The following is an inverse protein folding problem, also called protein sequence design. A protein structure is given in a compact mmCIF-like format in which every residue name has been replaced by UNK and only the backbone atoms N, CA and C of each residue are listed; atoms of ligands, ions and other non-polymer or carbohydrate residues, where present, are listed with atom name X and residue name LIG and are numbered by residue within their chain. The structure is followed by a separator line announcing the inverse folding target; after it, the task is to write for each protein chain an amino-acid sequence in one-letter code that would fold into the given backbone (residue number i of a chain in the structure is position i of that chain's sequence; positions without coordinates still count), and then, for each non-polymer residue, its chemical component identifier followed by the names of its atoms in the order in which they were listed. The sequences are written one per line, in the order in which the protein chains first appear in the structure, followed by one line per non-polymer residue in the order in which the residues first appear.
data_IF_297666951243
#
_entry.id   IF_297666951243
#
_cell.length_a   1.000
_cell.length_b   1.000
_cell.length_c   1.000
_cell.angle_alpha   90.00
_cell.angle_beta   90.00
_cell.angle_gamma   90.00
#
_symmetry.space_group_name_H-M   'P 1'
#
loop_
_entity.id
_entity.type
_entity.pdbx_description
1 polymer ?
#
# COMPACT_ATOMS: atom_id res chain seq x y z
N UNK A 1 2.25 12.51 6.14
CA UNK A 1 0.73 11.87 5.47
C UNK A 1 0.85 10.14 6.35
N UNK A 2 -0.54 9.71 6.65
CA UNK A 2 -0.55 8.27 6.77
C UNK A 2 -0.07 7.08 5.91
N UNK A 3 0.51 6.41 6.47
CA UNK A 3 1.41 5.43 5.94
C UNK A 3 1.13 3.86 6.00
N UNK A 4 -0.08 4.12 6.43
CA UNK A 4 -0.39 2.85 7.27
C UNK A 4 -1.74 1.99 6.15
N UNK A 5 -2.09 2.32 5.43
CA UNK A 5 -3.07 2.26 4.49
C UNK A 5 -2.87 2.86 2.99
N UNK A 6 -3.87 2.73 2.07
CA UNK A 6 -3.69 2.98 0.50
C UNK A 6 -4.15 4.11 0.08
N UNK A 7 -4.54 4.96 1.31
CA UNK A 7 -5.25 6.44 1.08
C UNK A 7 -4.29 7.12 0.76
N UNK A 8 -3.07 6.93 1.86
CA UNK A 8 -2.23 8.33 2.06
C UNK A 8 -2.57 9.53 2.91
N UNK A 9 -3.95 9.40 3.73
CA UNK A 9 -4.36 10.37 4.17
C UNK A 9 -3.80 11.70 4.92
N UNK A 10 -4.40 12.87 5.23
CA UNK A 10 -3.69 13.83 5.78
C UNK A 10 -3.70 13.67 7.46
N UNK A 11 -2.69 13.76 7.54
CA UNK A 11 -2.92 13.74 9.59
C UNK A 11 -2.02 14.99 10.15
N UNK A 12 -2.56 14.91 10.79
CA UNK A 12 -1.78 15.90 12.48
C UNK A 12 -1.25 14.94 13.54
N UNK A 13 0.11 14.93 13.91
CA UNK A 13 0.69 14.34 14.66
C UNK A 13 0.88 15.19 16.01
N UNK A 14 0.05 15.06 17.07
CA UNK A 14 0.60 15.72 18.32
C UNK A 14 1.87 14.89 19.45
N UNK A 15 2.99 16.11 19.35
CA UNK A 15 3.60 15.35 20.33
C UNK A 15 3.72 15.85 21.55
N UNK A 16 4.69 15.57 22.40
CA UNK A 16 4.64 16.21 23.76
C UNK A 16 6.16 15.81 24.20
N UNK A 17 7.68 16.24 23.79
CA UNK A 17 8.49 16.15 23.91
C UNK A 17 9.02 15.25 23.02
N UNK A 18 9.52 14.02 23.58
CA UNK A 18 9.84 12.98 22.39
C UNK A 18 8.91 12.08 22.21
N UNK A 19 7.55 12.14 22.64
CA UNK A 19 6.51 11.20 22.68
C UNK A 19 5.60 11.57 21.64
N UNK A 20 4.24 10.74 20.84
CA UNK A 20 3.52 10.97 19.74
C UNK A 20 2.80 10.62 21.17
N UNK A 21 1.68 11.72 21.36
CA UNK A 21 0.47 12.13 21.96
C UNK A 21 -1.02 11.24 21.22
N UNK A 22 -0.87 11.46 20.35
CA UNK A 22 -2.15 11.07 19.47
C UNK A 22 -1.86 11.42 17.92
N UNK A 23 -2.53 10.59 17.10
CA UNK A 23 -2.83 10.90 15.53
C UNK A 23 -4.44 11.60 15.33
N UNK A 24 -4.00 12.57 14.30
CA UNK A 24 -5.95 13.07 13.97
C UNK A 24 -5.44 13.39 12.61
N UNK A 25 -7.15 13.07 11.69
CA UNK A 25 -6.99 13.83 10.60
C UNK A 25 -6.84 14.98 10.34
N UNK A 26 -6.23 15.37 8.93
CA UNK A 26 -6.17 16.66 8.75
C UNK A 26 -7.44 17.26 7.48
N UNK A 27 -8.55 17.40 7.24
CA UNK A 27 -9.48 17.84 6.66
C UNK A 27 -8.55 17.90 4.60
N UNK A 28 -8.80 17.24 3.94
CA UNK A 28 -8.58 16.86 2.89
C UNK A 28 -9.51 16.01 1.91
N UNK A 29 -10.34 17.35 0.81
CA UNK A 29 -11.30 16.85 0.35
C UNK A 29 -11.48 15.78 -0.64
N UNK A 30 -10.16 16.01 -1.33
CA UNK A 30 -9.66 15.25 -2.48
C UNK A 30 -9.22 13.28 -1.84
N UNK A 31 -8.82 13.54 -0.55
CA UNK A 31 -8.36 12.54 -0.04
C UNK A 31 -9.09 11.34 1.20
N UNK A 32 -8.82 12.15 1.75
CA UNK A 32 -9.36 11.26 3.25
C UNK A 32 -10.63 12.03 4.38
N UNK A 33 -11.24 13.12 3.06
CA UNK A 33 -12.61 14.68 3.35
C UNK A 33 -11.98 14.72 5.17
N UNK A 34 -12.52 14.72 6.28
CA UNK A 34 -11.91 14.75 7.86
C UNK A 34 -12.05 13.55 8.72
N UNK A 35 -11.82 12.47 7.72
CA UNK A 35 -11.75 11.11 8.46
C UNK A 35 -10.06 10.64 8.75
N UNK A 36 -10.29 9.62 9.71
CA UNK A 36 -9.25 8.94 9.54
C UNK A 36 -9.33 7.23 10.09
N UNK A 37 -8.67 6.41 9.61
CA UNK A 37 -9.06 4.78 9.71
C UNK A 37 -8.85 4.76 11.32
N UNK A 38 -9.42 3.85 12.14
CA UNK A 38 -8.95 3.26 13.51
C UNK A 38 -7.05 2.98 13.68
N UNK A 39 -6.74 1.85 12.47
CA UNK A 39 -5.48 1.22 12.16
C UNK A 39 -4.30 2.64 12.45
N UNK A 40 -5.01 3.69 11.77
CA UNK A 40 -3.56 4.82 11.75
C UNK A 40 -3.88 5.90 12.72
N UNK A 41 -5.64 6.01 13.51
CA UNK A 41 -5.48 6.46 14.49
C UNK A 41 -4.75 5.91 16.00
N UNK A 42 -4.35 4.69 15.96
CA UNK A 42 -4.19 4.46 17.21
C UNK A 42 -2.69 3.20 17.36
N UNK A 43 -1.98 3.23 16.13
CA UNK A 43 -0.79 2.22 15.68
C UNK A 43 0.62 3.28 16.52
N UNK A 44 0.45 4.37 16.85
CA UNK A 44 1.52 5.53 17.09
C UNK A 44 1.90 4.77 18.22
N UNK A 45 1.74 4.23 19.00
CA UNK A 45 1.90 3.83 20.29
C UNK A 45 2.90 2.61 20.26
N UNK A 46 2.80 1.66 19.08
CA UNK A 46 3.92 0.79 18.64
C UNK A 46 5.39 1.57 18.40
N UNK A 47 5.54 3.16 18.24
CA UNK A 47 6.49 3.95 18.21
C UNK A 47 7.63 3.87 19.09
N UNK A 48 6.99 3.80 21.00
CA UNK A 48 7.96 3.25 21.83
C UNK A 48 8.05 1.94 22.17
N UNK A 49 7.56 1.02 21.88
CA UNK A 49 7.84 -0.34 21.95
C UNK A 49 8.52 -1.12 21.28
N UNK A 50 8.87 -2.22 21.65
CA UNK A 50 10.26 -2.93 21.11
C UNK A 50 10.87 -2.50 19.85
N UNK A 51 10.93 -1.06 19.56
CA UNK A 51 11.70 -0.65 18.67
C UNK A 51 13.89 -1.15 19.18
N UNK A 52 14.43 -1.88 17.66
CA UNK A 52 15.75 -1.74 17.61
C UNK A 52 16.00 0.22 17.85
N UNK A 53 16.97 0.02 19.00
CA UNK A 53 17.39 1.67 19.25
C UNK A 53 19.20 1.65 18.54
N UNK A 54 19.51 0.13 18.37
CA UNK A 54 21.08 -0.14 17.73
C UNK A 54 21.07 -1.12 17.05
N UNK A 55 22.22 -1.39 16.20
CA UNK A 55 22.60 -2.70 16.09
C UNK A 55 23.02 -3.53 16.60
N UNK A 56 22.85 -4.74 16.34
CA UNK A 56 23.26 -6.62 16.63
C UNK A 56 24.18 -6.89 15.30
N UNK A 57 24.61 -7.90 15.87
CA UNK A 57 25.35 -8.17 15.35
C UNK A 57 25.56 -10.10 15.97
N UNK A 58 26.11 -11.05 15.30
CA UNK A 58 25.35 -12.48 15.76
C UNK A 58 26.82 -12.81 16.08
N UNK A 59 26.80 -13.07 17.47
CA UNK A 59 28.50 -14.19 17.67
C UNK A 59 28.16 -15.19 18.58
N UNK A 60 28.61 -16.44 18.21
CA UNK A 60 28.23 -18.02 18.46
C UNK A 60 26.69 -18.24 18.37
N UNK A 61 25.90 -17.61 17.38
CA UNK A 61 24.81 -18.27 17.48
C UNK A 61 23.75 -17.04 18.10
N UNK A 62 24.50 -15.98 19.16
CA UNK A 62 23.52 -14.88 20.34
C UNK A 62 23.19 -13.51 19.17
N UNK A 63 22.75 -12.92 18.97
CA UNK A 63 22.89 -11.47 19.03
C UNK A 63 22.92 -11.16 20.24
N UNK A 64 24.21 -9.92 20.11
CA UNK A 64 24.97 -9.01 20.68
C UNK A 64 24.54 -7.43 20.57
N UNK A 65 24.31 -6.59 21.30
CA UNK A 65 24.34 -4.81 21.01
C UNK A 65 25.71 -5.26 20.06
N UNK A 66 26.24 -3.58 19.40
CA UNK A 66 27.15 -3.79 18.73
C UNK A 66 27.18 -2.26 18.40
N UNK A 67 28.33 -1.47 18.15
CA UNK A 67 28.61 -0.34 17.18
C UNK A 67 28.19 0.01 16.33
N UNK A 68 27.59 1.06 15.29
CA UNK A 68 27.85 1.37 14.23
C UNK A 68 29.20 0.99 13.08
N UNK A 69 29.96 1.23 13.82
CA UNK A 69 31.12 0.72 13.35
C UNK A 69 31.64 -0.80 13.20
N UNK A 70 31.15 -1.53 14.51
CA UNK A 70 31.91 -2.77 14.28
C UNK A 70 29.95 -3.13 12.88
N UNK A 71 29.43 -3.00 13.55
CA UNK A 71 28.22 -3.44 12.50
C UNK A 71 28.06 -3.07 11.44
N UNK A 72 28.83 -2.09 10.42
CA UNK A 72 29.24 -1.44 9.55
C UNK A 72 30.67 -2.87 8.97
N UNK A 73 31.54 -2.80 9.99
CA UNK A 73 32.88 -3.56 9.42
C UNK A 73 32.29 -5.23 8.92
N UNK A 74 31.11 -5.69 9.96
CA UNK A 74 30.46 -7.42 9.56
C UNK A 74 29.84 -6.80 8.22
N UNK A 75 29.39 -5.76 7.44
CA UNK A 75 28.40 -5.95 7.11
C UNK A 75 29.11 -5.90 5.10
N UNK A 76 30.70 -5.17 5.35
CA UNK A 76 31.31 -5.04 4.81
C UNK A 76 32.26 -5.99 4.29
N UNK A 77 32.50 -6.82 5.53
CA UNK A 77 32.87 -8.39 5.24
C UNK A 77 32.01 -9.20 4.31
N UNK A 78 30.78 -9.11 5.25
CA UNK A 78 29.69 -9.81 4.59
C UNK A 78 29.36 -10.30 2.66
N UNK A 79 29.47 -8.43 2.23
CA UNK A 79 29.53 -8.02 1.18
C UNK A 79 30.40 -8.41 -0.11
N UNK A 80 32.31 -8.90 0.82
CA UNK A 80 33.08 -9.11 -0.01
C UNK A 80 32.92 -10.82 -0.71
N UNK A 81 32.16 -11.06 -1.06
CA UNK A 81 31.54 -12.11 -2.20
C UNK A 81 31.56 -11.55 -3.37
N UNK A 82 31.31 -12.62 -4.49
CA UNK A 82 30.99 -11.66 -5.92
C UNK A 82 29.76 -10.95 -6.18
N UNK A 83 29.18 -9.53 -6.69
CA UNK A 83 28.09 -9.17 -7.01
C UNK A 83 26.90 -10.05 -7.50
N UNK A 84 26.85 -10.90 -8.29
CA UNK A 84 26.16 -11.72 -8.22
C UNK A 84 25.05 -12.52 -7.18
N UNK A 85 26.19 -12.78 -6.47
CA UNK A 85 25.44 -13.72 -4.61
C UNK A 85 24.88 -12.47 -4.02
N UNK A 86 24.30 -11.16 -4.19
CA UNK A 86 24.49 -10.07 -3.55
C UNK A 86 22.36 -9.91 -3.97
N UNK A 87 21.83 -9.79 -3.18
CA UNK A 87 20.68 -9.25 -3.86
C UNK A 87 20.01 -7.86 -2.72
N UNK A 88 19.21 -6.95 -2.71
CA UNK A 88 18.97 -5.64 -2.35
C UNK A 88 17.43 -5.89 -2.25
N UNK A 89 16.86 -5.78 -1.92
CA UNK A 89 15.09 -5.77 -1.36
C UNK A 89 14.88 -4.21 -0.04
N UNK A 90 13.90 -3.75 -0.61
CA UNK A 90 13.86 -2.40 -0.06
C UNK A 90 12.19 -2.58 0.28
N UNK A 91 11.57 -2.15 1.50
CA UNK A 91 10.19 -2.50 1.98
C UNK A 91 9.72 -1.04 1.49
N UNK A 92 7.87 -1.34 1.31
CA UNK A 92 7.04 -0.05 1.26
C UNK A 92 7.18 1.31 1.54
N UNK A 93 8.20 1.50 2.79
CA UNK A 93 7.52 2.04 4.11
C UNK A 93 9.17 3.14 3.92
N UNK A 94 10.33 2.84 3.09
CA UNK A 94 11.58 3.20 3.18
C UNK A 94 11.18 4.50 2.24
N UNK A 95 11.83 5.80 2.34
CA UNK A 95 12.30 6.81 1.96
C UNK A 95 12.89 6.77 0.12
N UNK A 96 12.26 7.87 -0.32
CA UNK A 96 12.65 7.71 -1.93
C UNK A 96 14.73 8.50 -1.97
N UNK A 97 14.98 8.86 -0.88
CA UNK A 97 16.14 9.41 -0.81
C UNK A 97 17.39 8.09 -0.30
N UNK A 98 16.29 7.57 0.75
CA UNK A 98 17.25 5.92 1.28
C UNK A 98 17.28 4.61 -0.28
N UNK A 99 15.85 4.75 -0.86
CA UNK A 99 16.12 3.66 -2.06
C UNK A 99 17.30 3.87 -2.83
N UNK A 100 17.57 5.35 -3.13
CA UNK A 100 18.08 5.90 -4.17
C UNK A 100 19.97 5.62 -3.79
N UNK A 101 20.17 6.25 -2.42
CA UNK A 101 20.94 6.16 -2.30
C UNK A 101 21.91 4.36 -2.07
N UNK A 102 20.63 3.51 -1.67
CA UNK A 102 20.95 2.05 -1.41
C UNK A 102 21.14 1.64 -2.85
N UNK A 103 20.49 2.35 -3.61
CA UNK A 103 20.50 1.53 -5.36
C UNK A 103 21.93 2.22 -6.03
N UNK A 104 22.25 3.33 -5.68
CA UNK A 104 23.44 3.93 -6.10
C UNK A 104 24.61 3.12 -5.68
N UNK A 105 24.85 3.18 -4.40
CA UNK A 105 25.59 2.19 -4.12
C UNK A 105 26.11 0.94 -3.88
N UNK A 106 24.88 -0.14 -4.18
CA UNK A 106 24.94 -0.91 -4.83
C UNK A 106 25.13 -1.60 -6.11
N UNK A 107 25.03 -0.41 -7.03
CA UNK A 107 25.34 -0.38 -8.74
C UNK A 107 26.79 -0.07 -8.81
N UNK A 108 27.08 0.44 -7.81
CA UNK A 108 28.86 1.52 -7.79
C UNK A 108 29.55 -0.22 -7.34
N UNK A 109 28.77 -1.18 -6.53
CA UNK A 109 29.37 -2.38 -6.27
C UNK A 109 29.13 -3.37 -7.30
N UNK A 110 28.58 -2.89 -8.61
CA UNK A 110 28.46 -3.72 -9.65
C UNK A 110 27.13 -4.82 -9.28
N UNK A 111 26.15 -5.13 -8.18
CA UNK A 111 24.57 -5.39 -7.65
C UNK A 111 24.12 -4.87 -8.62
N UNK A 112 23.29 -5.84 -9.57
CA UNK A 112 22.64 -5.56 -10.46
C UNK A 112 20.87 -6.84 -9.40
N UNK A 113 20.96 -7.25 -8.85
CA UNK A 113 19.97 -7.75 -8.11
C UNK A 113 18.93 -7.31 -7.03
N UNK A 114 18.21 -6.33 -7.17
CA UNK A 114 17.41 -5.73 -6.62
C UNK A 114 16.27 -5.66 -7.26
N UNK A 115 15.19 -5.32 -5.82
CA UNK A 115 13.91 -5.40 -5.55
C UNK A 115 13.17 -4.57 -4.88
N UNK A 116 12.20 -4.09 -4.72
CA UNK A 116 10.93 -3.25 -3.91
C UNK A 116 9.88 -3.50 -4.01
N UNK A 117 9.49 -4.91 -4.72
CA UNK A 117 7.51 -5.15 -5.29
C UNK A 117 7.98 -6.17 -3.94
N UNK A 118 6.17 -5.68 -3.43
CA UNK A 118 5.35 -6.69 -2.73
C UNK A 118 5.22 -7.87 -3.53
N UNK A 119 5.22 -8.83 -3.17
CA UNK A 119 5.06 -10.65 -3.37
C UNK A 119 4.18 -11.02 -3.92
N UNK A 120 4.63 -11.02 -5.40
CA UNK A 120 3.38 -11.51 -6.81
C UNK A 120 3.35 -9.77 -7.37
N UNK A 121 3.49 -9.13 -6.99
CA UNK A 121 3.47 -7.43 -7.22
C UNK A 121 4.35 -7.95 -8.81
N UNK A 122 3.22 -7.09 -10.43
CA UNK A 122 3.71 -7.13 -11.22
C UNK A 122 3.30 -5.65 -12.12
N UNK A 123 4.56 -5.06 -11.81
CA UNK A 123 4.32 -3.88 -12.49
C UNK A 123 5.12 -3.59 -13.78
N UNK A 124 4.34 -2.69 -14.83
CA UNK A 124 5.23 -2.58 -16.26
C UNK A 124 6.54 -1.88 -16.18
N UNK A 125 7.18 -2.01 -16.82
CA UNK A 125 8.56 -2.31 -16.91
C UNK A 125 8.41 -0.82 -18.08
N UNK A 126 7.98 -0.66 -19.01
CA UNK A 126 7.54 0.35 -19.76
C UNK A 126 7.65 1.88 -19.47
N UNK A 127 7.84 2.07 -18.03
CA UNK A 127 7.20 3.45 -17.52
C UNK A 127 6.17 4.14 -17.47
N UNK A 128 5.05 3.40 -18.04
CA UNK A 128 3.47 3.85 -17.90
C UNK A 128 2.98 4.03 -16.40
N UNK A 129 2.75 5.01 -15.81
CA UNK A 129 2.79 5.41 -14.37
C UNK A 129 1.11 4.85 -14.03
N UNK A 130 0.63 4.73 -15.14
CA UNK A 130 -1.47 4.88 -15.54
C UNK A 130 -1.25 3.32 -14.49
N UNK A 131 -0.65 2.69 -15.10
CA UNK A 131 -0.84 0.87 -14.38
C UNK A 131 -0.31 0.22 -13.12
N UNK A 132 -0.11 1.34 -11.95
CA UNK A 132 -0.04 1.28 -10.75
C UNK A 132 -0.50 2.24 -9.92
N UNK A 133 -0.83 3.69 -10.91
CA UNK A 133 -1.49 5.08 -9.60
C UNK A 133 -3.27 5.05 -9.75
N UNK A 134 -3.42 5.31 -8.86
CA UNK A 134 -5.36 5.25 -9.42
C UNK A 134 -5.43 6.76 -10.07
N UNK A 135 -5.76 6.29 -11.51
CA UNK A 135 -6.38 7.58 -12.03
C UNK A 135 -7.54 8.27 -12.13
N UNK A 136 -8.56 7.98 -11.69
CA UNK A 136 -9.54 8.44 -11.48
C UNK A 136 -9.85 9.19 -10.12
N UNK A 137 -8.37 9.37 -9.68
CA UNK A 137 -8.81 9.82 -8.34
C UNK A 137 -9.45 9.19 -7.14
N UNK A 138 -9.30 9.61 -5.79
CA UNK A 138 -10.20 9.05 -4.76
C UNK A 138 -11.22 9.28 -4.45
N UNK A 139 -11.56 11.38 -4.79
CA UNK A 139 -12.90 11.32 -4.89
C UNK A 139 -13.65 11.07 -6.24
N UNK A 140 -13.05 10.71 -7.49
CA UNK A 140 -13.70 10.00 -8.41
C UNK A 140 -14.91 9.56 -8.64
N UNK A 141 -14.79 8.44 -7.18
CA UNK A 141 -15.50 7.88 -6.98
C UNK A 141 -17.07 8.28 -6.67
N UNK A 142 -17.19 9.33 -6.30
CA UNK A 142 -18.24 10.16 -6.54
C UNK A 142 -19.24 10.09 -7.58
N UNK A 143 -18.52 10.67 -8.85
CA UNK A 143 -18.93 10.66 -9.80
C UNK A 143 -19.20 9.80 -11.05
N UNK A 144 -18.46 8.67 -10.11
CA UNK A 144 -18.94 7.20 -10.48
C UNK A 144 -20.13 6.43 -10.34
N UNK A 145 -21.23 5.91 -12.05
CA UNK A 145 -22.29 5.24 -12.03
C UNK A 145 -21.99 3.66 -11.81
N UNK A 146 -21.41 2.99 -11.84
CA UNK A 146 -20.60 1.76 -12.12
C UNK A 146 -19.01 1.66 -11.32
N UNK A 147 -18.76 1.01 -10.27
CA UNK A 147 -17.47 0.55 -9.99
C UNK A 147 -17.20 -0.74 -9.70
N UNK A 148 -16.27 -1.30 -10.54
CA UNK A 148 -15.87 -3.00 -10.33
C UNK A 148 -14.41 -2.86 -9.47
N UNK A 149 -13.88 -3.75 -8.20
CA UNK A 149 -13.01 -3.83 -7.51
C UNK A 149 -13.05 -5.25 -7.99
N UNK A 150 -11.09 -5.19 -8.80
CA UNK A 150 -10.54 -6.44 -8.90
C UNK A 150 -9.41 -6.77 -7.73
N UNK A 151 -9.30 -7.76 -7.23
CA UNK A 151 -8.05 -7.88 -6.41
C UNK A 151 -8.06 -7.15 -4.91
N UNK A 152 -8.86 -6.48 -4.16
CA UNK A 152 -8.76 -5.58 -3.74
C UNK A 152 -9.71 -5.54 -2.32
N UNK A 153 -9.54 -4.95 -1.16
CA UNK A 153 -10.81 -5.04 -0.09
C UNK A 153 -10.58 -3.90 0.42
N UNK A 154 -11.46 -2.74 0.09
CA UNK A 154 -11.09 -1.21 0.15
C UNK A 154 -11.89 -1.29 2.04
N UNK A 155 -12.40 -2.29 2.54
CA UNK A 155 -12.89 -1.84 3.94
C UNK A 155 -11.28 -2.40 4.78
N UNK A 156 -10.84 -2.91 4.02
CA UNK A 156 -9.25 -3.17 5.02
C UNK A 156 -7.98 -2.41 4.77
N UNK A 157 -8.07 -2.35 3.36
CA UNK A 157 -7.10 -1.55 2.61
C UNK A 157 -6.95 -0.18 2.44
N UNK A 158 -8.40 0.20 2.75
CA UNK A 158 -8.29 1.70 2.70
C UNK A 158 -9.76 2.57 3.04
N UNK A 159 -9.97 1.78 4.47
CA UNK A 159 -11.09 1.97 4.86
C UNK A 159 -11.89 3.36 4.66
N UNK A 160 -11.08 4.80 5.14
CA UNK A 160 -11.93 5.69 5.00
C UNK A 160 -12.42 5.70 3.34
N UNK A 161 -11.95 5.18 1.95
CA UNK A 161 -12.43 5.26 1.02
C UNK A 161 -13.64 4.45 0.57
N UNK A 162 -13.24 3.50 1.39
CA UNK A 162 -14.49 2.69 1.65
C UNK A 162 -15.70 3.47 2.23
N UNK A 163 -15.66 3.65 3.18
CA UNK A 163 -16.85 4.82 3.40
C UNK A 163 -17.13 5.68 2.55
N UNK A 164 -16.22 6.58 2.06
CA UNK A 164 -16.35 7.39 0.30
C UNK A 164 -17.47 6.22 -0.49
N UNK A 165 -16.79 5.00 -0.55
CA UNK A 165 -17.65 4.38 -1.89
C UNK A 165 -19.14 4.29 -1.15
N UNK A 166 -19.27 3.60 0.01
CA UNK A 166 -20.53 3.40 0.56
C UNK A 166 -21.46 4.86 0.57
N UNK A 167 -21.10 5.94 1.01
CA UNK A 167 -21.72 7.22 0.74
C UNK A 167 -22.46 7.43 -0.43
N UNK A 168 -21.42 7.02 -1.65
CA UNK A 168 -21.71 7.51 -3.07
C UNK A 168 -22.77 6.77 -3.30
N UNK A 169 -22.90 5.02 -3.02
CA UNK A 169 -23.63 3.89 -3.01
C UNK A 169 -25.01 4.48 -2.45
N UNK A 170 -25.38 4.55 -1.36
CA UNK A 170 -26.23 5.27 -0.64
C UNK A 170 -27.07 6.50 -1.15
N UNK A 171 -26.80 7.66 -1.90
CA UNK A 171 -27.20 9.04 -2.42
C UNK A 171 -27.00 8.85 -3.83
N UNK A 172 -26.10 8.02 -4.50
CA UNK A 172 -25.78 8.18 -5.83
C UNK A 172 -26.06 6.90 -7.12
N UNK A 173 -26.35 6.25 -6.33
CA UNK A 173 -27.32 4.46 -6.75
C UNK A 173 -26.16 3.80 -7.34
N UNK A 174 -24.74 4.17 -6.91
CA UNK A 174 -23.47 3.43 -7.49
C UNK A 174 -23.60 1.63 -7.32
N UNK A 175 -23.45 1.16 -8.40
CA UNK A 175 -23.53 -0.05 -8.66
C UNK A 175 -22.08 -0.74 -8.49
N UNK A 176 -22.03 -1.91 -7.65
CA UNK A 176 -20.67 -2.17 -7.36
C UNK A 176 -20.65 -3.70 -7.81
N UNK A 177 -19.62 -4.51 -8.08
CA UNK A 177 -19.17 -5.89 -8.54
C UNK A 177 -18.00 -5.69 -7.96
N UNK A 178 -17.62 -6.78 -7.66
CA UNK A 178 -15.94 -7.44 -6.89
C UNK A 178 -15.87 -8.31 -7.30
N UNK A 179 -14.44 -8.96 -7.84
CA UNK A 179 -14.11 -9.85 -8.81
C UNK A 179 -12.56 -10.34 -7.73
N UNK A 180 -12.48 -11.41 -6.43
CA UNK A 180 -11.76 -11.82 -5.36
C UNK A 180 -12.36 -12.54 -4.35
N UNK A 181 -11.76 -12.38 -3.08
CA UNK A 181 -12.20 -13.45 -1.90
C UNK A 181 -13.30 -12.88 -1.63
N UNK A 182 -14.35 -13.46 -0.96
CA UNK A 182 -16.38 -13.18 -0.85
C UNK A 182 -15.41 -12.25 0.74
N UNK A 183 -16.07 -11.16 0.62
CA UNK A 183 -15.74 -10.15 1.65
C UNK A 183 -16.86 -9.14 1.78
N UNK A 184 -17.73 -8.83 3.14
CA UNK A 184 -18.86 -7.68 3.82
C UNK A 184 -17.84 -6.41 3.50
N UNK A 185 -18.23 -5.56 2.64
CA UNK A 185 -17.95 -4.28 2.26
C UNK A 185 -18.78 -3.22 2.96
N UNK A 186 -19.79 -3.93 4.08
CA UNK A 186 -20.88 -2.81 4.39
C UNK A 186 -22.05 -1.99 3.44
N UNK A 187 -22.15 -2.42 2.01
CA UNK A 187 -23.22 -2.01 1.43
C UNK A 187 -22.91 -3.40 0.16
N UNK A 188 -24.34 -3.26 -0.27
CA UNK A 188 -24.41 -4.34 -1.48
C UNK A 188 -23.62 -4.20 -2.78
N UNK A 189 -23.30 -5.39 -2.62
CA UNK A 189 -22.49 -5.42 -4.18
C UNK A 189 -22.66 -6.86 -4.95
N UNK A 190 -22.12 -7.21 -6.27
CA UNK A 190 -21.99 -8.32 -7.15
C UNK A 190 -21.15 -8.90 -6.56
N UNK A 191 -20.96 -9.64 -6.31
CA UNK A 191 -19.93 -10.81 -5.82
C UNK A 191 -19.53 -11.96 -7.39
N UNK A 192 -18.68 -11.38 -7.92
CA UNK A 192 -18.45 -12.08 -9.74
C UNK A 192 -17.56 -13.20 -9.39
N UNK A 193 -17.20 -13.74 -8.27
CA UNK A 193 -15.85 -14.84 -7.99
C UNK A 193 -14.89 -14.47 -8.07
N UNK A 194 -13.70 -15.50 -7.79
CA UNK A 194 -12.13 -15.30 -7.52
C UNK A 194 -11.65 -15.53 -8.55
N UNK A 195 -10.34 -14.99 -8.95
CA UNK A 195 -9.14 -15.16 -9.68
C UNK A 195 -9.44 -15.09 -11.49
N UNK A 196 -8.55 -15.52 -12.02
CA UNK A 196 -8.14 -15.39 -13.43
C UNK A 196 -10.09 -15.82 -13.68
N UNK A 197 -10.48 -17.32 -13.88
CA UNK A 197 -11.83 -17.48 -14.31
C UNK A 197 -13.10 -16.63 -14.13
N UNK A 198 -12.97 -15.75 -12.83
CA UNK A 198 -14.12 -14.69 -12.82
C UNK A 198 -13.66 -13.80 -14.01
N UNK A 199 -12.27 -13.00 -14.05
CA UNK A 199 -12.45 -12.03 -15.08
C UNK A 199 -12.44 -12.21 -16.37
N UNK A 200 -12.11 -13.45 -16.74
CA UNK A 200 -12.68 -14.05 -18.24
C UNK A 200 -13.81 -13.76 -18.01
N UNK A 201 -14.76 -14.23 -17.20
CA UNK A 201 -16.24 -14.60 -17.30
C UNK A 201 -17.15 -13.04 -17.31
N UNK A 202 -16.33 -12.34 -16.93
CA UNK A 202 -17.09 -10.64 -16.57
C UNK A 202 -17.98 -10.19 -17.38
N UNK A 203 -17.72 -10.43 -18.59
CA UNK A 203 -18.05 -10.01 -20.06
C UNK A 203 -19.71 -10.84 -20.17
N UNK A 204 -19.81 -11.57 -19.98
CA UNK A 204 -21.12 -12.56 -20.06
C UNK A 204 -22.13 -12.42 -18.74
N UNK A 205 -21.58 -11.63 -17.93
CA UNK A 205 -21.72 -11.34 -16.51
C UNK A 205 -23.04 -10.47 -16.69
N UNK A 206 -24.14 -10.23 -15.79
CA UNK A 206 -24.98 -8.96 -15.94
C UNK A 206 -24.70 -7.94 -15.65
N UNK A 207 -23.48 -7.65 -14.36
CA UNK A 207 -22.75 -6.88 -14.17
C UNK A 207 -21.77 -6.30 -15.16
N UNK A 208 -21.31 -7.78 -16.22
CA UNK A 208 -20.30 -6.83 -16.99
C UNK A 208 -21.17 -5.85 -18.13
N UNK A 209 -22.07 -6.57 -18.29
CA UNK A 209 -23.10 -6.01 -19.26
C UNK A 209 -23.32 -4.46 -18.77
N UNK A 210 -23.82 -4.12 -17.16
CA UNK A 210 -23.90 -2.84 -17.17
C UNK A 210 -22.79 -1.96 -17.10
N UNK A 211 -21.82 -2.61 -16.64
CA UNK A 211 -20.72 -2.14 -16.68
C UNK A 211 -19.46 -1.22 -17.96
N UNK A 212 -20.07 -2.35 -19.38
CA UNK A 212 -20.14 -1.62 -20.37
C UNK A 212 -20.74 -0.63 -20.94
N UNK A 213 -21.88 -0.40 -20.55
CA UNK A 213 -23.13 0.68 -20.90
C UNK A 213 -23.17 1.70 -19.97
N UNK A 214 -22.57 1.57 -18.87
CA UNK A 214 -22.23 2.80 -17.76
C UNK A 214 -21.16 4.08 -18.56
N UNK A 215 -21.96 5.15 -18.27
CA UNK A 215 -21.43 6.48 -18.44
C UNK A 215 -20.24 7.11 -18.12
N UNK A 216 -19.85 7.10 -16.92
CA UNK A 216 -18.63 6.87 -16.04
C UNK A 216 -18.00 5.85 -14.99
N UNK A 217 -17.66 4.49 -15.59
CA UNK A 217 -17.47 3.52 -14.87
C UNK A 217 -15.96 3.59 -14.38
N UNK A 218 -15.57 3.19 -13.02
CA UNK A 218 -14.39 3.07 -12.57
C UNK A 218 -13.61 1.89 -12.13
N UNK A 219 -12.60 1.68 -12.66
CA UNK A 219 -12.21 -0.04 -12.14
C UNK A 219 -10.66 0.04 -11.40
N UNK A 220 -10.90 -0.80 -10.83
CA UNK A 220 -9.96 -0.44 -9.44
C UNK A 220 -9.21 -2.22 -8.98
N UNK A 221 -7.68 -2.27 -9.60
CA UNK A 221 -7.43 -3.33 -9.32
C UNK A 221 -6.30 -3.15 -8.17
N UNK A 222 -6.09 -4.33 -7.79
CA UNK A 222 -5.58 -4.12 -6.31
C UNK A 222 -4.04 -5.31 -6.39
#
# INVERSE_FOLDING_TARGET
IDVMDAMGAAIRVDAKGDGVMRILPEVSEGINEEWLSDKSRFIWDGLARQRLDKPYIRENGKLRPASWGEALAAVKDALSVSADKVGVVAGDLIEVEQAKAALDLFRSLGVQNTDCRPAGAQYGTDGVRERYILNGTLAGVEEADALLLIGTNPRVEAAVWNARIRKTWLWADLKVGRIGEAADLTYDHAWLGEGAPALADIRNSDFGKMLSEAERPMIVVG
#
